data_IF_351806336952
#
_entry.id   IF_351806336952
#
_cell.length_a   1.000
_cell.length_b   1.000
_cell.length_c   1.000
_cell.angle_alpha   90.00
_cell.angle_beta   90.00
_cell.angle_gamma   90.00
#
_symmetry.space_group_name_H-M   'P 1'
#
loop_
_entity.id
_entity.type
_entity.pdbx_description
1 polymer ?
#
# COMPACT_ATOMS: atom_id res chain seq x y z
N UNK A 1 -14.17 -0.64 21.65
CA UNK A 1 -14.41 1.20 20.79
C UNK A 1 -12.25 0.72 20.48
N UNK A 2 -11.56 0.69 21.10
CA UNK A 2 -9.92 1.05 20.73
C UNK A 2 -9.77 0.14 19.52
N UNK A 3 -10.53 -1.08 19.02
CA UNK A 3 -10.54 -1.34 18.41
C UNK A 3 -10.90 -1.53 16.65
N UNK A 4 -11.71 -0.97 17.21
CA UNK A 4 -12.43 -0.28 15.71
C UNK A 4 -12.06 1.07 15.66
N UNK A 5 -11.67 1.62 16.14
CA UNK A 5 -10.32 3.21 15.80
C UNK A 5 -9.27 2.32 15.14
N UNK A 6 -8.83 1.67 15.47
CA UNK A 6 -7.66 1.24 15.11
C UNK A 6 -7.67 0.51 14.05
N UNK A 7 -9.31 -0.40 13.33
CA UNK A 7 -8.94 -0.68 12.59
C UNK A 7 -9.56 -0.12 11.27
N UNK A 8 -10.14 1.35 11.93
CA UNK A 8 -10.79 2.37 10.78
C UNK A 8 -9.27 2.75 10.04
N UNK A 9 -8.16 3.61 11.40
CA UNK A 9 -7.48 4.30 10.95
C UNK A 9 -6.43 3.12 9.85
N UNK A 10 -6.21 1.93 10.19
CA UNK A 10 -5.16 1.10 9.60
C UNK A 10 -5.85 0.93 8.60
N UNK A 11 -6.86 0.58 8.43
CA UNK A 11 -8.04 0.35 7.07
C UNK A 11 -7.71 1.27 6.41
N UNK A 12 -7.94 2.92 6.63
CA UNK A 12 -7.73 3.69 5.89
C UNK A 12 -6.45 4.25 4.96
N UNK A 13 -5.80 3.84 6.04
CA UNK A 13 -3.61 4.00 5.98
C UNK A 13 -3.65 3.18 4.57
N UNK A 14 -4.33 1.75 4.71
CA UNK A 14 -3.57 0.56 3.81
C UNK A 14 -4.63 0.76 2.79
N UNK A 15 -5.74 1.54 2.66
CA UNK A 15 -6.35 1.37 1.43
C UNK A 15 -5.46 2.80 0.95
N UNK A 16 -5.03 3.42 1.24
CA UNK A 16 -3.91 5.00 0.98
C UNK A 16 -2.60 4.49 0.44
N UNK A 17 -2.35 3.55 1.15
CA UNK A 17 -1.02 2.35 0.55
C UNK A 17 -1.09 1.99 -0.83
N UNK A 18 -2.43 1.11 -0.32
CA UNK A 18 -2.58 0.38 -1.70
C UNK A 18 -2.38 1.55 -3.30
N UNK A 19 -3.45 2.58 -3.17
CA UNK A 19 -3.47 3.77 -4.01
C UNK A 19 -2.03 4.28 -4.13
N UNK A 20 -1.52 4.87 -3.45
CA UNK A 20 -0.06 4.97 -3.86
C UNK A 20 0.75 4.20 -4.38
N UNK A 21 0.67 3.10 -4.10
CA UNK A 21 1.39 1.50 -4.58
C UNK A 21 1.29 1.47 -6.13
N UNK A 22 -0.46 1.77 -6.35
CA UNK A 22 -0.97 2.03 -7.71
C UNK A 22 -0.63 3.18 -8.36
N UNK A 23 -0.38 4.03 -8.22
CA UNK A 23 -0.22 5.32 -8.61
C UNK A 23 1.20 5.71 -9.13
N UNK A 24 2.50 5.33 -7.77
CA UNK A 24 3.22 4.75 -8.19
C UNK A 24 3.61 3.67 -9.47
N UNK A 25 3.35 2.81 -9.55
CA UNK A 25 3.31 2.04 -10.59
C UNK A 25 3.18 2.44 -11.97
N UNK A 26 2.28 3.43 -12.16
CA UNK A 26 1.14 4.27 -13.05
C UNK A 26 2.00 4.90 -13.57
N UNK A 27 3.36 5.42 -12.72
CA UNK A 27 3.61 6.67 -13.26
C UNK A 27 5.13 6.10 -14.09
N UNK A 28 5.32 4.58 -12.89
CA UNK A 28 7.04 3.96 -13.42
C UNK A 28 6.45 3.40 -14.79
N UNK A 29 5.18 2.98 -14.76
CA UNK A 29 4.75 2.17 -16.64
C UNK A 29 5.48 3.65 -17.22
N UNK A 30 4.76 4.98 -17.24
CA UNK A 30 4.92 6.13 -17.91
C UNK A 30 6.38 6.72 -18.40
N UNK A 31 7.33 6.33 -17.25
CA UNK A 31 8.64 6.48 -17.43
C UNK A 31 9.61 5.58 -18.14
N UNK A 32 8.65 4.26 -18.14
CA UNK A 32 9.08 3.33 -18.76
C UNK A 32 9.32 3.07 -20.59
N UNK A 33 8.16 3.88 -20.78
CA UNK A 33 8.39 4.21 -22.17
C UNK A 33 9.29 5.45 -23.09
N UNK A 34 9.34 6.10 -22.10
CA UNK A 34 10.56 7.50 -22.31
C UNK A 34 12.00 7.34 -22.37
N UNK A 35 12.71 5.92 -22.59
CA UNK A 35 13.90 5.40 -22.40
C UNK A 35 15.14 6.55 -21.72
N UNK A 36 14.61 7.70 -21.59
CA UNK A 36 15.89 8.73 -20.96
C UNK A 36 15.47 8.55 -19.55
N UNK A 37 14.40 7.66 -18.94
CA UNK A 37 14.59 7.83 -17.37
C UNK A 37 14.52 6.48 -16.75
N UNK A 38 15.03 5.32 -16.66
CA UNK A 38 15.30 4.88 -15.75
C UNK A 38 15.26 4.79 -14.17
N UNK A 39 16.44 5.54 -14.17
CA UNK A 39 16.64 5.80 -12.73
C UNK A 39 15.48 6.91 -11.82
N UNK A 40 14.62 7.16 -12.66
CA UNK A 40 12.95 7.76 -12.24
C UNK A 40 12.19 6.71 -12.33
N UNK A 41 12.20 5.58 -13.22
CA UNK A 41 10.62 4.21 -13.40
C UNK A 41 11.56 3.95 -12.24
N UNK A 42 12.87 3.45 -11.81
CA UNK A 42 12.74 2.26 -10.32
C UNK A 42 12.70 3.14 -9.23
N UNK A 43 12.76 4.09 -9.39
CA UNK A 43 12.38 5.36 -8.04
C UNK A 43 11.09 4.92 -7.88
N UNK A 44 10.26 5.35 -8.93
CA UNK A 44 8.44 4.89 -8.74
C UNK A 44 8.15 3.94 -8.08
N UNK A 45 9.16 2.55 -8.85
CA UNK A 45 9.18 1.38 -8.99
C UNK A 45 8.86 0.80 -7.42
N UNK A 46 10.50 1.25 -6.79
CA UNK A 46 10.15 1.21 -5.52
C UNK A 46 9.71 1.63 -4.30
N UNK A 47 9.05 2.88 -4.76
CA UNK A 47 8.03 3.52 -4.22
C UNK A 47 6.42 2.84 -4.01
N UNK A 48 6.27 2.35 -4.91
CA UNK A 48 5.19 1.43 -5.59
C UNK A 48 4.92 0.31 -4.82
N UNK A 49 6.32 -0.76 -4.85
CA UNK A 49 6.52 -1.57 -3.77
C UNK A 49 6.26 -1.79 -2.11
N UNK A 50 6.82 -0.46 -2.14
CA UNK A 50 6.35 0.05 -0.24
C UNK A 50 5.64 0.55 -0.16
N UNK A 51 4.39 1.09 -0.88
CA UNK A 51 3.15 1.00 -0.56
C UNK A 51 2.39 -0.12 -0.39
N UNK A 52 2.20 -1.11 -0.99
CA UNK A 52 2.08 -2.57 -1.21
C UNK A 52 2.13 -3.32 -0.38
N UNK A 53 3.82 -3.23 0.24
CA UNK A 53 4.31 -3.95 1.18
C UNK A 53 3.70 -3.98 2.86
N UNK A 54 3.52 -2.04 3.09
CA UNK A 54 2.88 -1.72 4.11
C UNK A 54 1.72 -2.03 3.79
N UNK A 55 0.71 -1.76 2.88
CA UNK A 55 -0.72 -1.88 3.04
C UNK A 55 -0.54 -3.47 3.36
N UNK A 56 -0.09 -4.55 2.40
CA UNK A 56 -0.33 -6.19 2.93
C UNK A 56 0.28 -6.38 4.80
N UNK A 57 1.30 -6.07 5.00
CA UNK A 57 1.99 -5.97 6.91
C UNK A 57 0.61 -5.60 7.35
N UNK A 58 0.05 -4.28 7.21
CA UNK A 58 -1.01 -3.46 8.10
C UNK A 58 -2.17 -4.34 7.51
N UNK A 59 -2.86 -4.79 6.46
CA UNK A 59 -3.77 -5.96 6.59
C UNK A 59 -3.60 -7.12 7.55
N UNK A 60 -2.54 -7.63 7.20
CA UNK A 60 -2.32 -9.03 7.87
C UNK A 60 -1.80 -8.82 9.30
N UNK A 61 -1.37 -8.01 9.90
CA UNK A 61 -0.94 -7.86 10.95
C UNK A 61 -2.28 -6.87 12.12
N UNK A 62 -2.83 -5.99 11.65
CA UNK A 62 -4.39 -5.09 12.80
C UNK A 62 -5.17 -5.39 12.01
N UNK A 63 -5.76 -5.39 10.44
CA UNK A 63 -6.69 -6.07 10.17
C UNK A 63 -7.12 -6.97 9.97
N UNK A 64 -6.63 -8.38 10.26
CA UNK A 64 -7.08 -9.80 10.41
C UNK A 64 -7.17 -10.23 11.22
N UNK A 65 -6.31 -9.92 12.14
CA UNK A 65 -6.61 -10.33 13.93
C UNK A 65 -7.72 -10.11 14.10
N UNK A 66 -7.88 -8.39 14.11
CA UNK A 66 -9.55 -7.93 14.52
C UNK A 66 -10.57 -8.40 14.21
N UNK A 67 -10.54 -9.03 12.99
CA UNK A 67 -11.60 -9.03 12.25
C UNK A 67 -11.50 -10.81 12.56
N UNK A 68 -10.73 -11.57 13.02
CA UNK A 68 -10.68 -13.35 13.49
C UNK A 68 -11.51 -13.26 14.78
N UNK A 69 -10.97 -11.89 15.97
CA UNK A 69 -11.36 -12.18 17.04
C UNK A 69 -12.59 -11.45 17.47
N UNK A 70 -13.20 -10.76 16.13
CA UNK A 70 -14.80 -10.59 16.36
C UNK A 70 -15.60 -11.47 15.79
N UNK A 71 -15.34 -12.26 14.80
CA UNK A 71 -16.14 -13.68 14.22
C UNK A 71 -15.67 -14.81 15.29
N UNK A 72 -14.70 -14.90 15.68
CA UNK A 72 -14.94 -16.14 16.41
C UNK A 72 -14.45 -16.34 17.93
#
# INVERSE_FOLDING_TARGET
MLDDIILLVVGILSIGGLTLGALSFRIAMKHARKGDQEMKMISWTILGMGGFIFSAVSFVYFILPILLARYF
#
